data_IF_879472216929
#
_entry.id   IF_879472216929
#
_cell.length_a   1.000
_cell.length_b   1.000
_cell.length_c   1.000
_cell.angle_alpha   90.00
_cell.angle_beta   90.00
_cell.angle_gamma   90.00
#
_symmetry.space_group_name_H-M   'P 1'
#
loop_
_entity.id
_entity.type
_entity.pdbx_description
1 polymer ?
#
# COMPACT_ATOMS: atom_id res chain seq x y z
N UNK A 1 4.00 -8.49 12.99
CA UNK A 1 3.53 -9.66 13.51
C UNK A 1 3.23 -9.63 14.81
N UNK A 2 2.73 -9.95 15.72
CA UNK A 2 2.80 -10.53 17.55
C UNK A 2 3.60 -10.78 17.70
N UNK A 3 3.75 -10.32 19.14
CA UNK A 3 5.11 -11.27 19.46
C UNK A 3 3.78 -12.65 20.23
N UNK A 4 3.37 -13.81 19.15
CA UNK A 4 3.39 -14.80 19.60
C UNK A 4 4.39 -15.30 20.84
N UNK A 5 3.45 -15.66 22.01
CA UNK A 5 4.45 -16.29 22.87
C UNK A 5 4.09 -18.13 22.52
N UNK A 6 5.56 -18.47 22.68
CA UNK A 6 5.59 -20.12 22.35
C UNK A 6 6.82 -20.23 22.79
N UNK A 7 6.93 -21.78 23.41
CA UNK A 7 8.11 -22.83 23.54
C UNK A 7 8.39 -23.95 22.32
N UNK A 8 10.19 -22.88 22.51
CA UNK A 8 10.94 -23.79 21.49
C UNK A 8 11.45 -24.67 22.22
N UNK A 9 11.62 -26.34 21.08
CA UNK A 9 12.44 -27.28 21.77
C UNK A 9 13.65 -27.87 20.41
N UNK A 10 14.70 -27.94 20.66
CA UNK A 10 15.57 -28.48 19.74
C UNK A 10 15.36 -30.41 19.50
N UNK A 11 15.12 -30.49 18.36
CA UNK A 11 15.70 -31.98 18.21
C UNK A 11 16.90 -32.83 18.19
N UNK A 12 17.62 -33.34 18.88
CA UNK A 12 18.95 -34.14 19.43
C UNK A 12 18.82 -35.49 19.77
N UNK A 13 19.52 -36.38 18.57
CA UNK A 13 19.61 -37.90 18.89
C UNK A 13 17.94 -38.45 19.30
N UNK A 14 16.93 -37.95 18.50
CA UNK A 14 15.52 -38.43 18.28
C UNK A 14 14.67 -38.12 19.98
N UNK A 15 15.26 -37.38 20.76
CA UNK A 15 14.71 -36.24 21.93
C UNK A 15 14.57 -34.69 21.60
N UNK A 16 13.91 -34.19 22.59
CA UNK A 16 13.76 -33.06 22.28
C UNK A 16 14.04 -32.40 23.72
N UNK A 17 14.76 -31.25 23.65
CA UNK A 17 15.59 -30.15 24.32
C UNK A 17 15.08 -29.64 24.41
N UNK A 18 14.59 -28.68 25.23
CA UNK A 18 13.85 -27.07 25.64
C UNK A 18 14.64 -25.83 25.38
N UNK A 19 14.57 -25.37 24.71
CA UNK A 19 15.49 -24.48 24.54
C UNK A 19 15.10 -22.89 25.15
N UNK A 20 14.02 -22.58 24.76
CA UNK A 20 13.55 -21.22 25.09
C UNK A 20 11.98 -21.31 25.24
N UNK A 21 11.67 -20.02 26.45
CA UNK A 21 10.08 -19.66 26.17
C UNK A 21 10.40 -18.06 26.09
N UNK A 22 9.49 -17.91 24.82
CA UNK A 22 10.01 -16.40 24.12
C UNK A 22 8.65 -15.92 23.19
N UNK A 23 8.80 -14.91 23.08
CA UNK A 23 7.95 -13.86 22.07
C UNK A 23 8.55 -14.31 20.04
N UNK A 24 7.63 -14.71 19.28
CA UNK A 24 8.08 -14.67 18.13
C UNK A 24 7.91 -13.27 17.75
N UNK A 25 9.22 -12.49 17.56
CA UNK A 25 8.58 -10.91 17.19
C UNK A 25 9.03 -10.77 15.71
N UNK A 26 9.97 -11.66 15.02
CA UNK A 26 10.22 -11.15 13.93
C UNK A 26 9.98 -12.53 12.59
N UNK A 27 9.40 -12.36 11.49
CA UNK A 27 9.60 -13.74 10.61
C UNK A 27 9.69 -13.13 9.31
N UNK A 28 11.20 -13.44 8.80
CA UNK A 28 11.58 -13.18 7.44
C UNK A 28 11.50 -14.51 6.35
N UNK A 29 12.17 -14.35 5.36
CA UNK A 29 12.00 -15.56 4.33
C UNK A 29 13.10 -15.86 4.57
N UNK A 30 13.30 -17.59 5.37
CA UNK A 30 13.72 -18.32 5.65
C UNK A 30 14.17 -18.60 7.27
N UNK A 31 13.84 -17.55 8.01
CA UNK A 31 14.19 -16.89 9.49
C UNK A 31 12.83 -16.39 9.93
N UNK A 32 12.69 -17.72 11.47
CA UNK A 32 11.83 -17.04 12.89
C UNK A 32 12.83 -16.30 13.75
N UNK A 33 12.24 -15.75 14.58
CA UNK A 33 13.36 -14.45 15.41
C UNK A 33 12.23 -14.65 16.36
N UNK A 34 12.73 -15.16 17.90
CA UNK A 34 12.49 -15.06 18.70
C UNK A 34 12.83 -14.54 19.79
N UNK A 35 12.68 -14.01 20.63
CA UNK A 35 13.63 -12.45 22.01
C UNK A 35 13.00 -13.61 23.48
N UNK A 36 14.02 -14.32 24.07
CA UNK A 36 13.50 -15.39 24.93
C UNK A 36 12.92 -14.92 26.45
N UNK A 37 12.42 -15.16 26.85
CA UNK A 37 11.72 -14.09 28.01
C UNK A 37 13.25 -14.44 29.38
N UNK A 38 14.07 -15.38 29.40
CA UNK A 38 14.71 -15.44 30.46
C UNK A 38 15.76 -14.45 30.10
N UNK A 39 16.08 -14.32 29.04
CA UNK A 39 17.97 -13.81 28.68
C UNK A 39 17.73 -12.66 28.11
N UNK A 40 16.45 -12.15 27.39
CA UNK A 40 16.04 -11.29 26.44
C UNK A 40 16.83 -10.92 25.15
N UNK A 41 17.53 -12.31 25.07
CA UNK A 41 18.59 -12.03 23.91
C UNK A 41 17.44 -13.06 22.63
N UNK A 42 17.38 -12.14 21.37
CA UNK A 42 16.94 -12.91 19.98
C UNK A 42 17.57 -14.26 19.68
N UNK A 43 17.16 -15.10 19.67
CA UNK A 43 17.13 -16.42 18.75
C UNK A 43 16.44 -16.67 17.31
N UNK A 44 17.60 -17.02 16.72
CA UNK A 44 16.57 -17.33 15.39
C UNK A 44 16.87 -19.01 14.78
N UNK A 45 15.83 -19.17 13.87
CA UNK A 45 15.87 -20.93 13.53
C UNK A 45 15.51 -20.21 12.23
N UNK A 46 16.63 -20.92 11.32
CA UNK A 46 16.77 -20.69 10.02
C UNK A 46 15.94 -21.70 9.44
N UNK A 47 14.93 -21.90 8.18
CA UNK A 47 14.55 -22.57 7.48
C UNK A 47 14.33 -22.23 6.04
N UNK A 48 14.46 -23.05 5.08
CA UNK A 48 13.97 -23.09 3.86
C UNK A 48 12.81 -23.60 3.37
N UNK A 49 11.98 -23.57 2.45
CA UNK A 49 10.50 -23.92 1.21
C UNK A 49 10.57 -25.26 1.72
N UNK A 50 9.19 -26.00 2.25
CA UNK A 50 9.31 -27.03 2.48
C UNK A 50 9.21 -27.38 3.72
N UNK A 51 10.41 -27.43 4.50
CA UNK A 51 10.84 -27.60 5.97
C UNK A 51 10.15 -27.28 7.22
N UNK A 52 8.90 -26.36 7.11
CA UNK A 52 7.74 -26.08 8.22
C UNK A 52 6.19 -27.02 8.01
N UNK A 53 6.45 -27.62 8.99
CA UNK A 53 5.15 -28.52 9.03
C UNK A 53 4.23 -28.84 9.92
N UNK A 54 2.97 -29.24 10.07
CA UNK A 54 2.32 -29.10 11.57
C UNK A 54 2.60 -30.80 11.90
N UNK A 55 2.80 -30.73 13.14
CA UNK A 55 2.46 -31.78 13.83
C UNK A 55 0.94 -32.02 14.63
N UNK A 56 1.11 -32.77 15.52
CA UNK A 56 0.12 -33.06 16.81
C UNK A 56 -0.16 -31.89 17.27
N UNK A 57 -1.55 -31.24 17.36
CA UNK A 57 -2.24 -30.15 18.57
C UNK A 57 -1.19 -28.97 18.07
N UNK A 58 -1.13 -27.71 19.10
CA UNK A 58 -0.76 -26.60 18.67
C UNK A 58 0.86 -26.87 18.30
N UNK A 59 1.56 -27.51 17.73
CA UNK A 59 2.93 -27.34 17.16
C UNK A 59 3.32 -27.56 16.04
N UNK A 60 4.34 -27.03 15.75
CA UNK A 60 4.89 -26.58 13.93
C UNK A 60 6.24 -27.33 13.96
N UNK A 61 6.48 -28.10 13.64
CA UNK A 61 7.70 -28.43 13.62
C UNK A 61 8.76 -27.29 12.42
N UNK A 62 10.05 -27.36 11.87
CA UNK A 62 10.65 -26.12 11.44
C UNK A 62 11.93 -26.62 11.35
N UNK A 63 12.46 -27.01 10.38
CA UNK A 63 13.64 -27.95 9.96
C UNK A 63 14.43 -27.13 9.46
N UNK A 64 16.00 -27.86 9.23
CA UNK A 64 16.44 -27.23 8.32
C UNK A 64 17.84 -28.57 7.65
N UNK A 65 18.31 -28.67 6.47
CA UNK A 65 19.25 -29.75 6.41
C UNK A 65 20.30 -29.94 7.95
N UNK A 66 20.13 -29.10 9.48
CA UNK A 66 21.50 -29.20 9.79
C UNK A 66 20.72 -29.40 11.40
N UNK A 67 19.76 -29.09 11.80
CA UNK A 67 18.64 -28.60 12.73
C UNK A 67 17.16 -29.22 12.66
N UNK A 68 16.97 -29.69 13.43
CA UNK A 68 15.09 -29.40 13.46
C UNK A 68 14.85 -29.15 15.06
N UNK A 69 13.59 -28.13 14.82
CA UNK A 69 13.13 -27.21 15.93
C UNK A 69 11.41 -27.59 16.08
N UNK A 70 10.67 -27.58 17.01
CA UNK A 70 9.76 -27.98 17.34
C UNK A 70 8.88 -26.19 18.39
N UNK A 71 8.28 -25.78 17.47
CA UNK A 71 7.70 -24.31 17.96
C UNK A 71 6.04 -24.65 18.52
N UNK A 72 5.98 -24.61 19.88
CA UNK A 72 5.00 -25.11 20.67
C UNK A 72 3.70 -23.49 21.04
N UNK A 73 2.75 -23.11 20.22
CA UNK A 73 2.29 -21.96 20.41
C UNK A 73 1.13 -22.38 21.78
N UNK A 74 0.20 -21.23 22.50
CA UNK A 74 -0.64 -22.02 23.13
C UNK A 74 -1.86 -22.18 22.58
N UNK A 75 -2.43 -22.36 21.29
CA UNK A 75 -3.85 -22.72 20.79
C UNK A 75 -3.28 -23.07 19.64
N UNK A 76 -4.07 -23.78 19.01
CA UNK A 76 -4.04 -24.23 17.47
C UNK A 76 -4.41 -23.42 16.50
N UNK A 77 -5.22 -22.63 16.65
CA UNK A 77 -5.73 -21.74 16.13
C UNK A 77 -4.32 -20.39 15.55
N UNK A 78 -3.98 -20.73 16.59
CA UNK A 78 -2.35 -19.73 16.53
C UNK A 78 -1.51 -20.15 15.68
N UNK A 79 -1.72 -21.89 15.75
CA UNK A 79 -0.17 -22.87 14.90
C UNK A 79 -1.13 -22.25 13.45
N UNK A 80 -2.20 -22.99 13.25
CA UNK A 80 -2.57 -22.91 11.78
C UNK A 80 -2.53 -21.50 11.41
N UNK A 81 -2.77 -20.38 12.10
CA UNK A 81 -2.58 -19.18 11.39
C UNK A 81 -1.06 -18.82 11.18
N UNK A 82 -0.34 -19.00 12.02
CA UNK A 82 1.33 -19.16 11.94
C UNK A 82 1.85 -20.37 10.42
N UNK A 83 1.31 -21.37 10.11
CA UNK A 83 1.48 -22.21 9.47
C UNK A 83 0.93 -21.54 7.30
N UNK A 84 -0.02 -20.89 7.76
CA UNK A 84 -0.99 -20.00 6.83
C UNK A 84 -0.20 -19.11 5.91
N UNK A 85 0.49 -18.26 7.15
CA UNK A 85 1.32 -16.85 6.95
C UNK A 85 2.71 -17.12 6.52
N UNK A 86 3.43 -18.79 7.14
CA UNK A 86 4.10 -18.94 6.03
C UNK A 86 4.19 -19.44 4.99
N UNK A 87 3.31 -20.31 5.33
CA UNK A 87 2.99 -21.01 3.44
C UNK A 87 2.17 -19.98 2.34
N UNK A 88 1.32 -19.13 2.97
CA UNK A 88 0.80 -17.61 1.71
C UNK A 88 1.63 -17.14 1.23
N UNK A 89 2.19 -16.36 2.90
CA UNK A 89 2.80 -14.71 2.46
C UNK A 89 4.34 -14.70 2.58
N UNK A 90 4.82 -16.00 2.73
CA UNK A 90 6.66 -16.03 2.78
C UNK A 90 7.01 -16.64 1.49
N UNK A 91 6.21 -17.72 1.22
CA UNK A 91 6.43 -18.72 0.08
C UNK A 91 6.27 -18.21 -1.58
N UNK A 92 4.94 -17.39 -1.12
CA UNK A 92 4.56 -16.35 -2.76
C UNK A 92 5.31 -15.20 -3.20
N UNK A 93 6.40 -15.50 -2.17
CA UNK A 93 7.21 -14.14 -2.41
C UNK A 93 8.45 -14.73 -3.72
N UNK A 94 8.46 -15.34 -4.05
CA UNK A 94 9.71 -16.52 -4.17
C UNK A 94 10.29 -15.47 -5.78
N UNK A 95 9.76 -14.81 -6.08
CA UNK A 95 9.86 -13.71 -7.21
C UNK A 95 10.79 -12.45 -7.20
N UNK A 96 11.46 -12.52 -6.31
CA UNK A 96 11.45 -10.83 -5.93
C UNK A 96 13.31 -10.79 -5.83
N UNK A 97 14.27 -11.90 -5.62
CA UNK A 97 15.25 -12.25 -5.21
C UNK A 97 16.31 -11.99 -6.95
N UNK A 98 16.89 -10.87 -7.01
CA UNK A 98 18.26 -10.62 -7.16
C UNK A 98 18.20 -9.23 -7.96
N UNK A 99 18.69 -8.31 -6.92
CA UNK A 99 18.90 -6.83 -7.31
C UNK A 99 17.91 -5.83 -7.02
N UNK A 100 18.13 -5.18 -5.70
CA UNK A 100 18.31 -3.80 -5.34
C UNK A 100 18.81 -3.50 -4.05
N UNK A 101 20.02 -3.10 -3.32
CA UNK A 101 20.60 -3.05 -2.60
C UNK A 101 19.90 -1.73 -2.62
N UNK A 102 19.95 -0.90 -1.06
CA UNK A 102 19.53 0.36 -1.42
C UNK A 102 18.90 1.53 -1.85
N UNK A 103 17.37 1.36 -1.47
CA UNK A 103 16.49 2.80 -1.19
C UNK A 103 15.12 2.81 -0.10
N UNK A 104 15.67 3.35 1.18
CA UNK A 104 15.00 3.69 2.14
C UNK A 104 12.96 4.03 1.65
N UNK A 105 13.00 2.60 2.01
CA UNK A 105 11.12 1.75 1.52
C UNK A 105 10.88 0.83 1.89
N UNK A 106 11.97 0.21 2.81
CA UNK A 106 11.56 -1.38 3.22
C UNK A 106 10.42 -1.32 4.47
N UNK A 107 9.60 -1.70 4.83
CA UNK A 107 8.44 -2.56 5.47
C UNK A 107 7.63 -1.55 6.66
N UNK A 108 6.47 -2.06 5.74
CA UNK A 108 5.45 -2.26 7.12
C UNK A 108 4.43 -3.04 6.87
N UNK A 109 4.86 -4.40 6.50
CA UNK A 109 3.72 -5.63 7.04
C UNK A 109 3.23 -5.31 8.21
N UNK A 110 2.07 -4.71 8.22
CA UNK A 110 0.85 -4.69 8.58
C UNK A 110 0.42 -4.51 10.03
N UNK A 111 1.59 -3.84 10.95
CA UNK A 111 1.62 -3.92 12.54
C UNK A 111 0.68 -3.86 13.05
N UNK A 112 -0.42 -2.95 12.28
CA UNK A 112 -1.89 -2.03 12.87
C UNK A 112 -2.49 -3.73 12.72
N UNK A 113 -2.92 -4.64 11.60
CA UNK A 113 -3.53 -5.87 11.89
C UNK A 113 -3.06 -6.73 12.26
N UNK A 114 -1.52 -7.06 13.05
CA UNK A 114 -1.59 -7.96 14.15
C UNK A 114 -1.27 -7.26 15.28
N UNK A 115 -1.41 -6.04 15.63
CA UNK A 115 -1.40 -5.39 16.66
C UNK A 115 -2.70 -5.30 17.62
N UNK A 116 -3.74 -5.34 16.44
CA UNK A 116 -5.25 -5.66 16.14
C UNK A 116 -5.98 -6.74 16.67
N UNK A 117 -5.33 -7.66 16.47
CA UNK A 117 -5.74 -9.19 16.88
C UNK A 117 -5.27 -9.85 18.18
N UNK A 118 -4.29 -8.82 18.44
CA UNK A 118 -3.69 -8.95 20.34
C UNK A 118 -4.34 -8.77 20.86
N UNK A 119 -5.55 -8.06 21.37
CA UNK A 119 -5.84 -7.21 21.82
C UNK A 119 -6.99 -8.11 22.32
N UNK A 120 -7.56 -9.24 21.85
CA UNK A 120 -8.78 -9.79 21.46
C UNK A 120 -8.68 -11.36 22.47
N UNK A 121 -7.67 -11.03 23.23
CA UNK A 121 -7.30 -12.24 23.94
C UNK A 121 -7.14 -11.74 25.34
N UNK A 122 -6.99 -10.92 25.93
CA UNK A 122 -7.42 -10.26 27.39
C UNK A 122 -8.59 -11.06 28.00
N UNK A 123 -8.61 -12.12 29.16
CA UNK A 123 -9.78 -12.13 29.77
C UNK A 123 -10.36 -11.68 30.63
N UNK A 124 -11.49 -11.13 30.45
CA UNK A 124 -12.17 -9.80 31.09
C UNK A 124 -12.53 -10.45 32.48
N UNK A 125 -12.11 -11.62 33.41
CA UNK A 125 -11.93 -11.88 34.45
C UNK A 125 -10.88 -11.24 35.26
N UNK A 126 -9.53 -11.21 33.95
CA UNK A 126 -8.04 -10.78 34.85
C UNK A 126 -8.17 -9.40 34.45
N UNK A 127 -8.98 -8.54 33.47
CA UNK A 127 -8.86 -7.44 32.97
C UNK A 127 -9.65 -6.86 34.70
N UNK A 128 -10.85 -7.59 34.61
CA UNK A 128 -11.86 -7.43 36.05
C UNK A 128 -11.08 -6.75 37.40
N UNK A 129 -9.81 -8.15 37.64
CA UNK A 129 -9.21 -8.29 38.87
C UNK A 129 -8.35 -6.63 38.83
N UNK A 130 -7.60 -6.46 37.77
CA UNK A 130 -7.03 -5.93 37.70
C UNK A 130 -7.26 -4.12 37.72
N UNK A 131 -8.84 -4.01 37.29
CA UNK A 131 -9.20 -2.83 37.75
C UNK A 131 -9.83 -2.85 39.53
N UNK A 132 -9.53 -3.45 40.21
CA UNK A 132 -9.73 -3.52 41.76
C UNK A 132 -8.77 -2.44 42.08
N UNK A 133 -7.30 -2.54 42.05
CA UNK A 133 -6.85 -1.60 42.54
C UNK A 133 -6.08 -0.67 41.48
N UNK A 134 -5.30 0.86 42.03
CA UNK A 134 -4.30 1.50 41.00
C UNK A 134 -3.52 0.97 40.36
N UNK A 135 -2.76 -0.24 41.54
CA UNK A 135 -1.53 -0.87 40.58
C UNK A 135 -1.75 -1.42 39.56
N UNK A 136 -3.08 -2.25 39.81
CA UNK A 136 -3.59 -2.99 38.59
C UNK A 136 -3.84 -2.33 37.07
N UNK A 137 -4.74 -1.20 36.93
CA UNK A 137 -4.52 -0.29 36.40
C UNK A 137 -2.96 0.24 35.44
N UNK A 138 -2.17 0.58 37.09
CA UNK A 138 -1.15 1.27 36.08
C UNK A 138 -0.06 0.19 35.59
N UNK A 139 -0.47 -1.22 35.78
CA UNK A 139 0.19 -2.35 34.64
C UNK A 139 -0.38 -2.38 33.39
N UNK A 140 -1.56 -2.34 33.29
CA UNK A 140 -2.50 -2.62 32.10
C UNK A 140 -1.94 -1.17 31.30
N UNK A 141 -1.95 -0.21 31.88
CA UNK A 141 -1.16 0.82 30.83
C UNK A 141 0.30 0.60 30.49
N UNK A 142 1.10 0.27 31.47
CA UNK A 142 2.36 -0.26 31.36
C UNK A 142 2.65 -1.21 29.89
N UNK A 143 1.45 -2.09 29.68
CA UNK A 143 1.29 -3.10 28.89
C UNK A 143 0.94 -2.40 27.61
N UNK A 144 0.88 -1.59 27.56
CA UNK A 144 1.17 0.22 25.81
C UNK A 144 0.24 -0.67 25.14
N UNK A 145 -0.71 -1.21 25.18
CA UNK A 145 -1.81 -1.51 24.46
C UNK A 145 -3.10 -0.72 24.03
N UNK A 146 -3.30 -0.34 22.74
CA UNK A 146 -4.32 0.33 22.16
C UNK A 146 -6.03 0.16 22.98
N UNK A 147 -6.36 -1.27 23.04
CA UNK A 147 -7.23 -1.64 23.08
C UNK A 147 -7.44 -1.69 25.19
N UNK A 148 -6.51 -2.29 25.46
CA UNK A 148 -6.62 -2.01 27.10
C UNK A 148 -6.34 -0.81 27.27
N UNK A 149 -6.12 0.53 26.19
CA UNK A 149 -6.19 2.01 26.81
C UNK A 149 -7.82 2.23 26.55
N UNK A 150 -8.56 1.71 25.61
CA UNK A 150 -10.15 1.83 25.23
C UNK A 150 -10.69 1.34 26.10
N UNK A 151 -10.23 -0.20 26.29
CA UNK A 151 -11.09 -1.04 27.56
C UNK A 151 -11.51 -0.18 29.17
N UNK A 152 -10.01 1.24 29.42
CA UNK A 152 -9.52 1.35 30.82
C UNK A 152 -10.87 2.81 30.49
N UNK A 153 -10.82 3.35 29.32
CA UNK A 153 -11.52 4.46 29.21
C UNK A 153 -13.03 4.19 29.27
N UNK A 154 -13.25 2.71 28.48
CA UNK A 154 -15.08 2.31 28.88
C UNK A 154 -14.88 2.00 29.92
N UNK A 155 -14.16 1.77 31.20
CA UNK A 155 -14.43 1.41 31.97
C UNK A 155 -13.47 2.84 33.38
N UNK A 156 -13.92 3.80 32.73
CA UNK A 156 -13.09 5.29 33.05
C UNK A 156 -13.69 5.87 34.70
N UNK A 157 -15.10 5.41 34.76
CA UNK A 157 -15.44 6.04 35.79
C UNK A 157 -14.98 5.48 37.03
N UNK A 158 -14.73 3.86 37.33
CA UNK A 158 -14.30 3.16 38.00
C UNK A 158 -12.56 3.77 38.08
N UNK A 159 -12.31 3.80 37.07
CA UNK A 159 -10.39 4.47 37.30
C UNK A 159 -10.64 5.66 37.52
N UNK A 160 -11.37 6.64 37.74
CA UNK A 160 -11.25 8.00 38.13
C UNK A 160 -11.37 7.90 39.83
N UNK A 161 -12.76 6.87 39.95
CA UNK A 161 -12.37 7.01 41.69
C UNK A 161 -11.21 6.46 42.22
N UNK A 162 -10.69 5.29 41.34
CA UNK A 162 -9.54 4.51 42.25
C UNK A 162 -8.07 5.96 42.06
N UNK A 163 -8.41 6.61 40.99
CA UNK A 163 -7.20 8.14 41.38
C UNK A 163 -8.07 9.44 41.94
N UNK A 164 -9.09 8.97 42.61
CA UNK A 164 -9.51 10.31 43.48
C UNK A 164 -9.93 11.30 42.68
N UNK A 165 -9.88 11.69 41.39
CA UNK A 165 -9.99 12.29 40.24
C UNK A 165 -11.57 12.75 40.71
N UNK A 166 -12.08 14.23 40.52
CA UNK A 166 -13.21 14.72 41.00
C UNK A 166 -14.36 14.48 39.91
N UNK A 167 -15.35 14.04 40.47
CA UNK A 167 -16.70 13.64 39.90
C UNK A 167 -17.58 14.44 39.00
N UNK A 168 -16.88 16.14 38.80
CA UNK A 168 -16.90 17.25 37.40
C UNK A 168 -16.32 16.38 36.28
N UNK A 169 -15.13 15.96 36.16
CA UNK A 169 -13.99 15.71 35.30
C UNK A 169 -15.18 14.41 33.98
N UNK A 170 -14.79 15.05 32.88
CA UNK A 170 -15.37 14.09 31.49
C UNK A 170 -14.54 13.58 30.98
N UNK A 171 -14.86 12.02 31.41
CA UNK A 171 -13.67 10.76 30.45
C UNK A 171 -14.02 11.06 29.16
N UNK A 172 -12.55 11.10 28.80
CA UNK A 172 -12.28 11.45 27.62
C UNK A 172 -10.95 11.48 27.41
N UNK A 173 -11.01 10.88 26.27
CA UNK A 173 -9.41 10.15 26.03
C UNK A 173 -8.34 11.47 26.49
N UNK A 174 -8.20 12.46 26.61
CA UNK A 174 -7.76 13.88 26.96
C UNK A 174 -7.86 14.01 28.43
N UNK A 175 -8.56 13.74 29.03
CA UNK A 175 -8.91 13.58 30.99
C UNK A 175 -8.81 12.45 31.11
N UNK A 176 -8.10 11.38 30.62
CA UNK A 176 -7.64 10.20 31.14
C UNK A 176 -6.18 10.77 31.07
N UNK A 177 -5.73 11.03 30.16
CA UNK A 177 -4.30 11.25 29.69
C UNK A 177 -3.59 12.59 31.20
N UNK A 178 -4.91 13.87 31.07
CA UNK A 178 -4.16 14.94 32.10
C UNK A 178 -4.37 14.58 33.52
N UNK A 179 -5.68 13.26 33.71
CA UNK A 179 -5.59 12.85 35.19
C UNK A 179 -5.33 11.81 35.47
N UNK A 180 -5.10 10.62 34.80
CA UNK A 180 -4.63 9.24 35.21
C UNK A 180 -2.98 9.57 34.40
N UNK A 181 -2.50 9.55 33.06
CA UNK A 181 -1.39 9.62 32.54
C UNK A 181 -0.42 10.28 33.23
N UNK A 182 -0.40 11.71 33.18
CA UNK A 182 0.63 12.20 32.48
C UNK A 182 1.06 12.87 34.08
N UNK A 183 0.14 12.83 34.79
CA UNK A 183 0.70 12.31 36.66
C UNK A 183 1.07 10.99 37.26
N UNK A 184 0.83 9.85 36.65
CA UNK A 184 1.50 8.85 37.46
C UNK A 184 2.60 7.63 36.24
N UNK A 185 3.12 8.20 35.23
CA UNK A 185 3.93 7.46 34.32
C UNK A 185 4.52 8.21 33.75
N UNK A 186 5.70 8.07 33.57
CA UNK A 186 6.86 8.75 32.72
C UNK A 186 7.77 7.82 31.81
N UNK A 187 7.90 8.14 30.91
CA UNK A 187 9.17 7.45 29.80
C UNK A 187 8.08 7.30 28.51
N UNK A 188 8.55 6.03 28.14
CA UNK A 188 7.77 5.09 27.08
C UNK A 188 5.85 4.99 26.95
N UNK A 189 5.63 4.91 28.61
CA UNK A 189 4.19 4.43 28.55
C UNK A 189 3.58 5.52 28.33
N UNK A 190 4.00 6.93 28.76
CA UNK A 190 3.39 8.25 28.33
C UNK A 190 3.55 8.46 26.94
N UNK A 191 4.70 8.24 26.16
CA UNK A 191 4.52 8.07 24.72
C UNK A 191 3.75 7.51 23.93
N UNK A 192 3.40 5.94 24.45
CA UNK A 192 2.68 4.97 24.07
C UNK A 192 1.08 5.63 23.58
N UNK A 193 0.76 6.42 25.07
CA UNK A 193 -0.41 6.91 25.23
C UNK A 193 -0.68 7.84 24.52
N UNK A 194 -0.02 8.85 24.73
CA UNK A 194 0.54 10.40 23.56
C UNK A 194 0.14 9.74 22.10
N UNK A 195 0.67 8.47 21.38
CA UNK A 195 0.40 7.82 20.39
C UNK A 195 -1.06 7.44 20.10
N UNK A 196 -1.17 6.70 21.38
CA UNK A 196 -2.63 6.66 21.50
C UNK A 196 -4.07 7.62 21.17
N UNK A 197 -3.44 8.89 21.88
CA UNK A 197 -3.93 9.92 21.71
C UNK A 197 -4.04 10.58 20.61
N UNK A 198 -2.68 10.55 19.90
CA UNK A 198 -2.64 10.75 18.49
C UNK A 198 -3.86 9.67 17.48
N UNK A 199 -3.83 8.28 17.93
CA UNK A 199 -4.24 8.06 17.16
C UNK A 199 -6.44 7.58 17.32
N UNK A 200 -6.23 7.69 18.87
CA UNK A 200 -7.91 8.47 19.28
C UNK A 200 -7.81 9.66 19.07
N UNK A 201 -7.50 10.64 18.87
CA UNK A 201 -7.59 11.45 18.13
C UNK A 201 -7.66 11.61 16.45
N UNK A 202 -7.73 10.46 16.35
CA UNK A 202 -8.64 10.44 15.06
C UNK A 202 -10.17 9.76 15.36
N UNK A 203 -10.42 10.66 16.96
CA UNK A 203 -11.62 11.10 16.98
C UNK A 203 -12.27 12.58 16.50
N UNK A 204 -12.82 12.56 15.35
CA UNK A 204 -13.81 13.91 15.06
C UNK A 204 -13.39 14.81 15.14
N UNK A 205 -12.73 15.52 14.22
CA UNK A 205 -13.17 16.41 13.44
C UNK A 205 -14.93 16.81 13.15
N UNK A 206 -15.54 15.62 13.76
CA UNK A 206 -17.35 15.87 13.52
C UNK A 206 -17.68 17.42 13.85
N UNK A 207 -16.58 17.84 14.57
CA UNK A 207 -16.90 19.71 14.63
C UNK A 207 -16.32 20.50 13.94
N UNK A 208 -16.05 20.10 12.74
CA UNK A 208 -15.48 20.99 11.65
C UNK A 208 -16.23 20.86 10.18
N UNK A 209 -17.30 20.37 10.19
CA UNK A 209 -18.47 20.23 8.92
C UNK A 209 -18.73 21.70 8.88
N UNK A 210 -19.11 22.22 9.94
CA UNK A 210 -19.29 23.74 10.18
C UNK A 210 -18.21 24.66 9.85
N UNK A 211 -16.66 24.54 9.72
CA UNK A 211 -15.76 25.31 9.66
C UNK A 211 -15.09 25.22 8.13
N UNK A 212 -15.16 24.02 7.26
CA UNK A 212 -14.55 24.01 5.97
C UNK A 212 -15.10 24.70 5.19
N UNK A 213 -16.37 25.00 5.58
CA UNK A 213 -17.39 26.18 4.52
C UNK A 213 -17.24 27.81 4.46
N UNK A 214 -16.61 27.88 5.55
CA UNK A 214 -15.56 29.22 6.11
C UNK A 214 -13.93 29.35 6.16
N UNK A 215 -14.12 28.74 5.88
CA UNK A 215 -12.35 28.67 5.20
C UNK A 215 -12.00 29.13 4.30
N UNK A 216 -11.13 29.91 3.83
CA UNK A 216 -10.43 30.54 2.40
C UNK A 216 -10.09 28.93 1.30
N UNK A 217 -9.86 28.87 0.39
CA UNK A 217 -9.05 27.81 -0.50
C UNK A 217 -7.56 27.97 -0.10
N UNK A 218 -7.27 28.70 0.17
CA UNK A 218 -5.60 28.39 0.75
C UNK A 218 -5.35 27.91 2.32
N UNK A 219 -6.56 28.03 3.17
CA UNK A 219 -6.75 27.44 4.62
C UNK A 219 -7.20 26.08 4.20
N UNK A 220 -8.11 25.93 3.29
CA UNK A 220 -8.05 24.38 3.20
C UNK A 220 -7.31 23.97 2.36
N UNK A 221 -6.68 24.29 1.60
CA UNK A 221 -5.58 23.62 0.68
C UNK A 221 -4.44 23.21 1.63
N UNK A 222 -3.92 24.20 2.78
CA UNK A 222 -2.93 24.14 3.36
C UNK A 222 -3.63 22.71 4.57
N UNK A 223 -4.77 22.92 4.58
CA UNK A 223 -5.10 21.92 5.91
C UNK A 223 -4.89 20.26 5.08
N UNK A 224 -5.28 20.50 3.62
CA UNK A 224 -5.14 18.80 3.34
C UNK A 224 -4.25 18.67 2.77
N UNK A 225 -3.12 19.73 2.73
CA UNK A 225 -1.60 19.65 2.89
C UNK A 225 -0.91 18.23 3.98
N UNK A 226 -1.41 18.71 5.01
CA UNK A 226 -0.82 18.31 6.44
C UNK A 226 -1.82 17.17 6.39
N UNK A 227 -2.93 17.52 6.19
CA UNK A 227 -3.79 15.89 6.11
C UNK A 227 -3.05 14.64 5.34
N UNK A 228 -2.37 14.97 4.26
CA UNK A 228 -1.96 14.00 3.37
C UNK A 228 -0.40 13.50 4.23
N UNK A 229 0.10 14.79 5.15
CA UNK A 229 1.39 14.06 5.91
C UNK A 229 0.84 12.78 6.94
N UNK A 230 -0.47 13.01 7.36
CA UNK A 230 -0.45 12.25 8.39
C UNK A 230 -2.20 11.54 8.66
N UNK A 231 -2.41 10.43 9.13
CA UNK A 231 -3.67 9.96 9.25
C UNK A 231 -5.37 10.56 10.06
N UNK A 232 -5.29 11.72 9.24
CA UNK A 232 -6.85 12.69 9.57
C UNK A 232 -7.54 12.04 9.15
N UNK A 233 -9.01 12.26 9.93
CA UNK A 233 -10.00 12.26 8.68
C UNK A 233 -10.60 13.96 8.80
N UNK A 234 -10.62 13.74 7.31
CA UNK A 234 -11.34 15.22 7.03
C UNK A 234 -12.73 15.59 5.99
N UNK A 235 -13.36 15.21 7.38
CA UNK A 235 -14.78 15.79 7.01
C UNK A 235 -15.46 14.45 5.81
N UNK A 236 -16.78 15.35 4.83
CA UNK A 236 -17.09 14.08 3.65
C UNK A 236 -16.57 14.66 2.75
N UNK A 237 -16.11 14.17 2.06
CA UNK A 237 -15.69 13.88 -0.16
C UNK A 237 -16.14 14.91 -0.64
N UNK A 238 -17.58 14.73 -0.42
CA UNK A 238 -18.89 15.95 -1.14
C UNK A 238 -18.73 16.83 -1.09
N UNK A 239 -18.50 17.72 0.00
CA UNK A 239 -18.38 18.82 0.64
C UNK A 239 -16.95 19.31 0.09
N UNK A 240 -16.03 18.72 -0.22
CA UNK A 240 -14.74 19.46 -0.79
C UNK A 240 -15.06 19.37 -2.27
N UNK A 241 -15.19 18.30 -2.41
CA UNK A 241 -15.38 18.36 -4.18
C UNK A 241 -16.55 19.50 -4.47
N UNK A 242 -17.49 19.74 -3.91
CA UNK A 242 -18.29 21.15 -4.26
C UNK A 242 -17.36 22.21 -4.15
N UNK A 243 -16.34 22.50 -3.68
CA UNK A 243 -15.74 23.65 -3.58
C UNK A 243 -14.60 23.41 -4.47
N UNK A 244 -13.68 22.14 -4.59
CA UNK A 244 -12.71 22.55 -5.96
C UNK A 244 -13.47 22.36 -6.86
N UNK A 245 -14.66 22.25 -7.39
CA UNK A 245 -15.37 22.56 -8.70
C UNK A 245 -15.42 24.02 -9.11
N UNK A 246 -15.60 24.97 -8.18
CA UNK A 246 -15.77 26.03 -8.24
C UNK A 246 -13.99 26.90 -7.65
N UNK A 247 -13.08 26.11 -7.44
CA UNK A 247 -11.91 26.63 -7.43
C UNK A 247 -10.58 26.64 -8.59
N UNK A 248 -10.40 27.55 -9.13
CA UNK A 248 -9.36 27.94 -10.03
C UNK A 248 -8.13 28.25 -9.87
N UNK A 249 -7.77 28.10 -8.44
CA UNK A 249 -6.34 28.31 -8.04
C UNK A 249 -5.42 27.09 -7.39
N UNK A 250 -6.09 26.02 -6.72
CA UNK A 250 -5.54 25.27 -6.07
C UNK A 250 -6.24 23.81 -6.52
N UNK A 251 -7.27 23.80 -7.54
CA UNK A 251 -8.28 22.48 -8.08
C UNK A 251 -7.50 21.38 -7.97
N UNK A 252 -6.07 21.72 -8.68
CA UNK A 252 -5.14 20.06 -9.10
C UNK A 252 -4.60 19.40 -7.75
N UNK A 253 -4.04 20.62 -7.37
CA UNK A 253 -3.12 20.01 -5.94
C UNK A 253 -4.22 19.72 -4.71
N UNK A 254 -5.79 20.92 -4.41
CA UNK A 254 -6.89 19.86 -3.45
C UNK A 254 -6.94 18.92 -4.15
N UNK A 255 -7.48 18.65 -5.56
CA UNK A 255 -7.91 17.30 -6.17
C UNK A 255 -6.97 15.87 -5.81
N UNK A 256 -5.48 15.85 -6.05
CA UNK A 256 -4.67 14.96 -5.37
C UNK A 256 -4.94 14.77 -3.91
N UNK A 257 -4.70 15.62 -3.18
CA UNK A 257 -4.70 15.62 -1.28
C UNK A 257 -6.02 14.64 -1.02
N UNK A 258 -7.50 15.26 -1.91
CA UNK A 258 -8.30 14.27 -1.59
C UNK A 258 -8.39 12.87 -2.29
N UNK A 259 -7.78 13.09 -3.29
CA UNK A 259 -7.37 11.37 -3.32
C UNK A 259 -6.68 10.88 -2.63
N UNK A 260 -5.49 11.24 -1.96
CA UNK A 260 -5.24 10.74 -1.16
C UNK A 260 -5.68 10.66 0.30
N UNK A 261 -6.27 11.32 0.64
CA UNK A 261 -7.11 11.40 1.77
C UNK A 261 -8.40 10.48 1.64
N UNK A 262 -9.43 9.99 0.67
CA UNK A 262 -10.78 9.76 0.61
C UNK A 262 -10.33 8.55 -0.72
N UNK A 263 -9.56 8.04 -0.54
CA UNK A 263 -9.09 7.10 -2.03
C UNK A 263 -10.21 6.03 -2.16
N UNK A 264 -10.59 5.03 -1.19
CA UNK A 264 -12.05 4.42 -1.55
C UNK A 264 -12.93 5.36 -2.09
N UNK A 265 -13.26 6.12 -1.51
CA UNK A 265 -14.47 7.17 -1.55
C UNK A 265 -14.44 8.11 -2.72
N UNK A 266 -13.47 8.53 -3.47
CA UNK A 266 -13.35 9.64 -4.54
C UNK A 266 -13.50 8.45 -5.98
N UNK A 267 -13.06 7.09 -6.19
CA UNK A 267 -13.37 6.70 -7.05
C UNK A 267 -15.12 6.72 -7.46
N UNK A 268 -16.02 6.72 -5.99
CA UNK A 268 -17.38 6.69 -6.49
C UNK A 268 -17.99 8.37 -6.72
N UNK A 269 -17.12 9.27 -5.67
CA UNK A 269 -17.69 10.48 -5.92
C UNK A 269 -17.86 11.36 -6.89
N UNK A 270 -16.76 11.31 -7.33
CA UNK A 270 -15.67 12.33 -8.25
C UNK A 270 -16.32 12.06 -9.71
N UNK A 271 -16.64 13.45 -9.90
CA UNK A 271 -17.14 13.34 -11.34
C UNK A 271 -16.19 13.66 -12.49
N UNK A 272 -15.47 12.41 -12.49
CA UNK A 272 -14.27 12.15 -13.88
C UNK A 272 -14.44 12.58 -15.10
N UNK A 273 -15.23 13.05 -15.38
CA UNK A 273 -15.67 13.84 -17.04
C UNK A 273 -15.15 15.33 -16.76
N UNK A 274 -15.60 15.77 -15.36
CA UNK A 274 -15.22 17.29 -14.90
C UNK A 274 -14.15 17.33 -14.81
N UNK A 275 -13.58 16.61 -14.15
CA UNK A 275 -11.78 16.48 -14.14
C UNK A 275 -10.93 16.48 -14.78
N UNK A 276 -11.23 15.58 -15.90
CA UNK A 276 -10.56 15.23 -17.40
C UNK A 276 -10.73 16.33 -18.21
N UNK A 277 -11.93 16.99 -18.43
CA UNK A 277 -12.67 18.64 -18.90
C UNK A 277 -11.14 19.67 -18.42
N UNK A 278 -10.92 19.61 -17.17
CA UNK A 278 -9.96 20.70 -16.31
C UNK A 278 -9.05 20.39 -16.85
N UNK A 279 -8.04 19.60 -16.64
CA UNK A 279 -7.37 18.62 -17.34
C UNK A 279 -6.79 18.82 -18.85
N UNK A 280 -7.37 18.52 -19.28
CA UNK A 280 -7.77 19.32 -20.63
C UNK A 280 -7.19 20.87 -20.54
N UNK A 281 -7.68 21.59 -20.26
CA UNK A 281 -7.21 22.89 -19.82
C UNK A 281 -6.34 23.32 -19.87
N UNK A 282 -5.58 22.70 -19.17
CA UNK A 282 -3.87 22.70 -18.58
C UNK A 282 -3.39 22.25 -19.58
N UNK A 283 -3.39 21.32 -20.35
CA UNK A 283 -2.82 20.85 -21.51
C UNK A 283 -2.91 21.40 -22.98
N UNK A 284 -3.62 22.13 -22.85
CA UNK A 284 -3.99 23.66 -23.91
C UNK A 284 -2.94 24.89 -23.55
N UNK A 285 -2.34 24.83 -22.43
CA UNK A 285 -1.78 26.29 -22.01
C UNK A 285 -0.34 26.07 -22.76
N UNK A 286 0.26 24.51 -23.11
CA UNK A 286 1.49 24.28 -23.31
C UNK A 286 2.92 24.49 -22.05
N UNK A 287 2.61 24.98 -21.02
CA UNK A 287 3.33 25.05 -19.83
C UNK A 287 3.30 23.56 -19.17
N UNK A 288 4.58 23.18 -18.86
CA UNK A 288 4.45 22.49 -17.70
C UNK A 288 4.29 23.24 -16.55
N UNK A 289 3.00 22.96 -15.37
CA UNK A 289 2.78 23.41 -14.57
C UNK A 289 2.82 21.98 -13.49
N UNK A 290 3.10 22.53 -11.66
CA UNK A 290 3.06 21.23 -11.26
C UNK A 290 1.56 20.92 -10.89
N UNK A 291 0.49 21.85 -11.52
CA UNK A 291 -1.07 21.24 -11.05
C UNK A 291 -1.26 20.32 -12.14
N UNK A 292 -0.61 20.20 -13.75
CA UNK A 292 -0.93 18.98 -14.07
C UNK A 292 0.04 17.56 -13.32
N UNK A 293 0.99 17.52 -12.63
CA UNK A 293 1.57 16.77 -11.57
C UNK A 293 0.48 15.94 -10.79
N UNK A 294 0.37 17.33 -10.16
CA UNK A 294 -1.02 16.94 -9.34
C UNK A 294 -2.60 16.22 -9.92
N UNK A 295 -2.68 16.54 -10.91
CA UNK A 295 -3.77 16.05 -11.34
C UNK A 295 -3.65 14.51 -12.13
N UNK A 296 -2.06 14.35 -12.46
CA UNK A 296 -1.68 12.90 -12.68
C UNK A 296 -1.85 11.91 -11.79
N UNK A 297 -0.96 12.33 -10.50
CA UNK A 297 -1.06 11.72 -9.18
C UNK A 297 -2.27 11.34 -8.75
N UNK A 298 -3.49 12.43 -8.69
CA UNK A 298 -4.69 12.37 -8.62
C UNK A 298 -5.41 11.01 -9.09
N UNK A 299 -4.74 10.62 -10.49
CA UNK A 299 -5.79 10.05 -11.75
C UNK A 299 -5.01 8.66 -10.89
N UNK A 300 -3.62 8.37 -10.93
CA UNK A 300 -3.12 7.08 -10.50
C UNK A 300 -3.85 6.73 -9.02
N UNK A 301 -3.81 7.30 -7.83
CA UNK A 301 -4.54 7.31 -7.19
C UNK A 301 -6.01 6.85 -7.26
N UNK A 302 -6.78 7.20 -7.94
CA UNK A 302 -7.89 6.88 -8.34
C UNK A 302 -8.14 5.41 -9.51
N UNK A 303 -7.25 5.34 -10.00
CA UNK A 303 -7.17 4.09 -10.72
C UNK A 303 -6.63 2.76 -9.93
N UNK A 304 -6.21 2.85 -9.28
CA UNK A 304 -5.65 1.77 -8.32
C UNK A 304 -6.64 1.43 -7.39
N UNK A 305 -7.92 2.76 -6.65
CA UNK A 305 -8.87 1.95 -6.16
C UNK A 305 -9.97 1.95 -6.87
N UNK A 306 -10.16 1.86 -8.44
CA UNK A 306 -11.20 1.85 -9.23
C UNK A 306 -11.80 1.05 -8.90
N UNK A 307 -13.42 0.64 -9.07
CA UNK A 307 -14.16 -0.41 -9.13
C UNK A 307 -14.32 -0.60 -10.72
N UNK A 308 -14.00 -1.93 -11.05
CA UNK A 308 -14.43 -2.40 -12.59
C UNK A 308 -15.55 -2.08 -13.44
N UNK A 309 -16.92 -1.63 -12.89
CA UNK A 309 -17.62 -0.64 -13.56
C UNK A 309 -17.40 0.29 -13.83
N UNK A 310 -16.17 1.04 -12.58
CA UNK A 310 -16.13 2.40 -13.08
C UNK A 310 -15.12 2.63 -14.32
N UNK A 311 -14.10 1.69 -14.21
CA UNK A 311 -12.93 1.65 -15.19
C UNK A 311 -13.65 2.40 -16.32
N UNK A 312 -14.66 1.23 -17.32
CA UNK A 312 -14.95 1.54 -18.37
C UNK A 312 -15.62 3.48 -18.69
N UNK A 313 -16.14 4.05 -17.74
CA UNK A 313 -16.36 5.44 -17.85
C UNK A 313 -15.14 6.19 -17.84
N UNK A 314 -13.68 5.74 -16.49
CA UNK A 314 -12.58 6.30 -17.24
C UNK A 314 -12.08 6.10 -18.18
N UNK A 315 -11.99 5.20 -18.92
CA UNK A 315 -11.68 4.65 -20.36
C UNK A 315 -12.45 5.66 -21.27
N UNK A 316 -13.40 5.88 -21.39
CA UNK A 316 -14.04 7.44 -22.08
C UNK A 316 -14.20 8.59 -21.99
N UNK A 317 -13.41 8.61 -20.74
CA UNK A 317 -13.35 10.41 -20.56
C UNK A 317 -11.88 10.83 -20.48
N UNK A 318 -10.72 10.17 -20.29
CA UNK A 318 -9.60 9.86 -20.68
C UNK A 318 -9.22 10.06 -21.89
N UNK A 319 -9.76 9.52 -22.67
CA UNK A 319 -9.29 9.37 -24.04
C UNK A 319 -9.16 10.95 -24.81
N UNK A 320 -9.80 11.93 -24.47
CA UNK A 320 -9.26 13.19 -25.44
C UNK A 320 -8.52 13.82 -24.58
N UNK A 321 -7.49 13.20 -23.52
CA UNK A 321 -6.37 14.06 -23.15
C UNK A 321 -4.90 13.26 -23.60
N UNK A 322 -5.14 12.80 -24.52
CA UNK A 322 -4.04 12.00 -25.26
C UNK A 322 -4.24 12.31 -26.57
N UNK A 323 -5.38 13.33 -26.45
CA UNK A 323 -5.22 14.15 -28.02
C UNK A 323 -3.54 14.90 -28.29
N UNK A 324 -3.26 15.02 -27.37
CA UNK A 324 -1.64 15.93 -26.92
C UNK A 324 -0.48 14.89 -26.64
N UNK A 325 -0.66 13.28 -26.68
CA UNK A 325 0.38 13.05 -26.20
C UNK A 325 1.71 12.72 -26.51
N UNK A 326 1.92 13.33 -27.63
CA UNK A 326 3.73 13.86 -27.68
C UNK A 326 3.80 15.03 -27.72
N UNK A 327 3.39 15.55 -26.64
CA UNK A 327 3.87 17.20 -26.03
C UNK A 327 4.15 16.54 -24.36
N UNK A 328 3.80 15.86 -24.08
CA UNK A 328 3.69 15.35 -22.47
C UNK A 328 4.14 14.37 -22.33
N UNK A 329 5.55 14.01 -22.12
CA UNK A 329 6.03 12.61 -21.40
C UNK A 329 5.18 12.17 -20.44
N UNK A 330 4.67 12.56 -19.38
CA UNK A 330 3.92 12.24 -18.55
C UNK A 330 2.67 11.53 -18.57
N UNK A 331 2.07 12.33 -19.72
CA UNK A 331 0.75 11.77 -20.50
C UNK A 331 1.54 10.37 -21.03
N UNK A 332 2.70 10.21 -21.68
CA UNK A 332 3.23 8.74 -22.70
C UNK A 332 3.62 7.60 -21.15
N UNK A 333 3.90 8.19 -20.00
CA UNK A 333 3.99 7.32 -18.59
C UNK A 333 2.50 6.91 -18.43
N UNK A 334 1.40 7.73 -18.14
CA UNK A 334 0.73 7.69 -17.76
C UNK A 334 -0.51 6.52 -18.36
N UNK A 335 -0.35 6.51 -19.51
CA UNK A 335 -0.61 5.39 -20.93
C UNK A 335 -0.04 4.05 -20.71
N UNK A 336 1.51 4.18 -20.51
CA UNK A 336 1.79 3.10 -20.07
C UNK A 336 1.79 2.06 -18.89
N UNK A 337 1.63 2.80 -17.62
CA UNK A 337 1.05 2.64 -16.74
C UNK A 337 -0.62 1.92 -16.49
N UNK A 338 -1.40 2.92 -17.58
CA UNK A 338 -2.84 2.23 -18.12
C UNK A 338 -2.26 0.74 -18.06
N UNK A 339 -1.40 0.77 -19.80
CA UNK A 339 -1.44 -0.74 -19.86
C UNK A 339 -0.91 -1.99 -19.09
N UNK A 340 0.06 -1.57 -18.32
CA UNK A 340 0.85 -2.24 -17.50
C UNK A 340 -0.19 -2.71 -16.46
N UNK A 341 -1.40 -1.73 -15.69
CA UNK A 341 -1.96 -2.00 -15.07
C UNK A 341 -3.32 -2.72 -15.10
N UNK A 342 -4.02 -2.26 -16.42
CA UNK A 342 -4.87 -2.90 -16.88
C UNK A 342 -5.25 -3.32 -18.28
N UNK A 343 -4.34 -4.15 -18.31
CA UNK A 343 -3.87 -4.58 -20.01
C UNK A 343 -5.13 -4.99 -21.02
N UNK A 344 -6.01 -5.22 -20.22
CA UNK A 344 -7.59 -5.93 -21.56
C UNK A 344 -7.95 -4.68 -21.50
N UNK A 345 -8.22 -4.30 -20.93
CA UNK A 345 -9.38 -3.14 -20.89
C UNK A 345 -8.43 -2.13 -21.81
N UNK A 346 -7.06 -1.44 -21.61
CA UNK A 346 -6.22 -0.44 -21.96
C UNK A 346 -6.41 -0.95 -23.76
N UNK A 347 -5.98 -2.23 -24.10
CA UNK A 347 -5.74 -2.49 -25.37
C UNK A 347 -7.03 -2.34 -26.33
N UNK A 348 -7.86 -3.17 -25.65
CA UNK A 348 -8.99 -2.52 -26.43
C UNK A 348 -9.50 -1.01 -26.72
N UNK A 349 -9.40 -0.24 -25.44
CA UNK A 349 -9.81 1.33 -25.66
C UNK A 349 -8.29 1.74 -26.27
N UNK A 350 -7.51 1.28 -26.85
CA UNK A 350 -6.26 1.75 -27.72
C UNK A 350 -6.27 1.31 -28.88
N UNK A 351 -7.00 0.29 -29.31
CA UNK A 351 -7.71 -0.25 -30.90
C UNK A 351 -8.70 0.24 -31.56
N UNK A 352 -9.64 0.65 -30.30
CA UNK A 352 -10.81 1.31 -30.65
C UNK A 352 -10.74 2.46 -30.74
N UNK A 353 -10.22 3.24 -30.39
CA UNK A 353 -10.24 4.61 -30.55
C UNK A 353 -9.18 4.85 -31.53
N UNK A 354 -8.23 3.96 -32.22
CA UNK A 354 -7.16 4.47 -33.62
C UNK A 354 -6.20 4.73 -32.52
N UNK A 355 -5.80 4.74 -31.22
CA UNK A 355 -4.31 5.55 -30.40
C UNK A 355 -3.26 4.58 -30.68
N UNK A 356 -3.32 3.14 -30.60
CA UNK A 356 -2.71 2.89 -31.01
C UNK A 356 -2.17 2.98 -32.67
N UNK A 357 -2.43 3.22 -33.33
CA UNK A 357 -1.63 3.05 -34.71
C UNK A 357 -1.64 4.89 -34.52
N UNK A 358 -2.27 5.58 -33.90
CA UNK A 358 -1.05 6.85 -34.08
C UNK A 358 0.04 6.53 -33.32
N UNK A 359 0.53 5.98 -32.28
CA UNK A 359 1.49 5.92 -31.46
C UNK A 359 2.21 5.36 -32.57
N UNK A 360 2.26 4.04 -33.17
CA UNK A 360 3.06 3.37 -34.02
C UNK A 360 3.51 4.23 -35.28
N UNK A 361 2.34 4.56 -36.27
CA UNK A 361 3.09 5.06 -37.33
C UNK A 361 3.00 6.96 -37.31
N UNK A 362 2.83 7.19 -36.00
CA UNK A 362 3.74 8.86 -35.89
C UNK A 362 5.24 8.50 -35.33
N UNK A 363 5.35 7.31 -34.65
CA UNK A 363 6.94 7.36 -34.39
C UNK A 363 7.35 8.31 -33.80
N UNK A 364 9.39 8.45 -33.75
CA UNK A 364 9.62 9.36 -32.81
C UNK A 364 9.40 11.05 -33.88
N UNK A 365 9.53 10.44 -35.13
CA UNK A 365 8.82 12.07 -35.97
C UNK A 365 8.06 13.11 -35.29
N UNK A 366 7.12 12.25 -34.71
CA UNK A 366 5.61 12.68 -34.38
C UNK A 366 5.85 13.48 -32.70
N UNK A 367 7.15 13.54 -32.27
CA UNK A 367 7.67 13.74 -30.58
C UNK A 367 7.19 12.93 -29.70
N UNK A 368 7.17 11.73 -29.63
CA UNK A 368 6.84 10.57 -29.15
C UNK A 368 8.14 10.26 -28.64
N UNK A 369 8.71 9.70 -27.45
CA UNK A 369 9.75 9.65 -26.71
C UNK A 369 10.31 7.83 -27.00
N UNK A 370 11.31 8.00 -27.37
CA UNK A 370 11.68 6.53 -27.76
C UNK A 370 11.75 5.73 -26.73
N UNK A 371 12.05 6.02 -25.39
CA UNK A 371 11.53 5.01 -24.83
C UNK A 371 10.24 4.53 -24.26
N UNK A 372 9.13 5.56 -24.31
CA UNK A 372 8.00 5.47 -24.47
C UNK A 372 7.57 4.03 -25.27
N UNK A 373 7.65 4.16 -26.89
CA UNK A 373 7.62 3.28 -27.47
C UNK A 373 8.09 2.00 -27.66
N UNK A 374 9.37 2.20 -27.03
CA UNK A 374 10.28 0.71 -26.38
C UNK A 374 9.36 0.02 -25.56
N UNK A 375 8.79 0.74 -24.24
CA UNK A 375 7.79 0.26 -23.41
C UNK A 375 6.32 -0.35 -24.06
N UNK A 376 6.10 0.70 -24.38
CA UNK A 376 4.62 0.14 -25.53
C UNK A 376 4.61 -1.35 -26.14
N UNK A 377 5.80 -1.01 -27.02
CA UNK A 377 6.48 -2.24 -27.68
C UNK A 377 6.51 -3.13 -27.12
N UNK A 378 6.99 -3.61 -26.04
CA UNK A 378 7.32 -4.49 -24.56
C UNK A 378 5.85 -5.40 -24.36
N UNK A 379 4.79 -4.28 -23.95
CA UNK A 379 3.73 -4.54 -23.19
C UNK A 379 3.05 -5.11 -24.74
N UNK A 380 2.86 -5.15 -25.52
CA UNK A 380 2.32 -5.98 -27.28
C UNK A 380 2.77 -6.79 -27.12
N UNK A 381 3.98 -7.09 -26.99
CA UNK A 381 4.54 -8.09 -27.50
C UNK A 381 4.14 -9.26 -25.64
N UNK A 382 4.44 -9.05 -25.28
CA UNK A 382 4.60 -9.88 -23.83
C UNK A 382 3.25 -9.93 -23.27
N UNK A 383 1.80 -9.13 -23.47
CA UNK A 383 0.57 -9.47 -23.72
C UNK A 383 0.22 -10.85 -23.84
N UNK A 384 1.05 -12.03 -24.57
CA UNK A 384 0.34 -13.06 -25.16
C UNK A 384 -0.66 -13.24 -25.71
N UNK A 385 -1.36 -12.36 -26.30
CA UNK A 385 -2.49 -11.86 -27.28
C UNK A 385 -2.25 -11.73 -28.65
N UNK A 386 -2.66 -13.06 -29.14
CA UNK A 386 -2.39 -13.63 -30.57
C UNK A 386 -3.45 -12.52 -31.58
N UNK A 387 -4.19 -12.18 -30.65
CA UNK A 387 -5.21 -10.88 -31.64
C UNK A 387 -4.37 -9.36 -31.63
N UNK A 388 -3.67 -9.48 -30.44
CA UNK A 388 -2.58 -7.75 -30.78
C UNK A 388 -1.45 -7.83 -31.49
N UNK A 389 -1.08 -9.25 -31.93
CA UNK A 389 0.36 -9.62 -32.75
C UNK A 389 -0.47 -10.02 -33.53
N UNK A 390 -1.54 -10.49 -34.51
CA UNK A 390 -1.91 -9.96 -35.47
C UNK A 390 -2.65 -8.99 -35.71
N UNK A 391 -3.17 -8.15 -34.90
CA UNK A 391 -3.32 -6.40 -34.99
C UNK A 391 -2.26 -5.84 -36.08
N UNK A 392 -1.21 -6.02 -35.01
CA UNK A 392 0.07 -5.21 -35.05
C UNK A 392 0.27 -5.66 -36.48
N UNK A 393 0.93 -6.59 -36.99
CA UNK A 393 1.45 -7.22 -37.94
C UNK A 393 0.28 -7.06 -39.05
N UNK A 394 -0.98 -6.76 -39.18
CA UNK A 394 -1.80 -6.57 -40.21
C UNK A 394 -1.52 -5.14 -40.31
N UNK A 395 -1.60 -4.16 -39.36
CA UNK A 395 -1.75 -2.92 -39.86
C UNK A 395 -0.19 -2.47 -40.06
N UNK A 396 1.09 -2.88 -39.73
CA UNK A 396 2.18 -2.66 -39.91
C UNK A 396 2.73 -1.07 -39.19
N UNK A 397 2.53 -1.76 -37.69
CA UNK A 397 2.84 -1.00 -37.08
C UNK A 397 4.22 -0.47 -36.83
N UNK A 398 5.01 -1.79 -36.75
CA UNK A 398 6.61 -1.51 -36.58
C UNK A 398 7.63 -0.42 -37.31
N UNK A 399 6.93 -0.29 -38.99
CA UNK A 399 7.47 -0.12 -39.62
C UNK A 399 8.29 1.27 -39.52
N UNK A 400 7.50 2.71 -38.78
CA UNK A 400 7.99 3.45 -38.28
C UNK A 400 9.24 4.12 -37.06
N UNK A 401 9.38 2.71 -36.59
CA UNK A 401 9.64 2.45 -35.17
C UNK A 401 11.21 1.81 -34.94
N UNK A 402 10.85 0.67 -36.72
CA UNK A 402 12.22 -0.34 -36.54
C UNK A 402 13.63 0.67 -37.16
N UNK A 403 13.82 1.98 -37.40
CA UNK A 403 14.89 2.74 -37.73
C UNK A 403 15.35 2.92 -36.40
N UNK A 404 14.59 3.35 -34.92
CA UNK A 404 15.15 3.55 -34.03
C UNK A 404 16.15 2.34 -33.17
N UNK A 405 15.59 1.06 -33.91
CA UNK A 405 16.54 0.05 -33.43
C UNK A 405 17.40 -0.68 -34.00
N UNK A 406 17.65 -0.17 -35.45
CA UNK A 406 18.65 -0.73 -36.55
C UNK A 406 20.15 -0.21 -36.14
N UNK A 407 20.39 0.80 -35.40
CA UNK A 407 21.42 0.69 -34.67
C UNK A 407 22.21 -0.10 -33.92
N UNK A 408 21.03 -0.87 -33.31
CA UNK A 408 22.35 -1.64 -31.96
C UNK A 408 22.56 -0.67 -30.49
N UNK A 409 22.07 0.35 -30.39
CA UNK A 409 22.83 0.91 -29.44
C UNK A 409 22.55 0.57 -28.37
N UNK A 410 23.68 0.29 -27.72
CA UNK A 410 23.92 -0.48 -26.29
C UNK A 410 23.05 0.73 -25.03
N UNK A 411 21.96 1.13 -25.55
CA UNK A 411 20.82 2.02 -24.26
C UNK A 411 19.89 1.20 -23.64
N UNK A 412 19.41 1.88 -22.98
CA UNK A 412 17.83 1.54 -22.21
C UNK A 412 16.50 1.43 -23.70
N UNK A 413 16.72 1.59 -24.61
CA UNK A 413 15.52 1.85 -25.77
C UNK A 413 16.26 0.77 -26.31
N UNK A 414 17.03 -0.01 -26.81
CA UNK A 414 17.30 -1.28 -27.33
C UNK A 414 16.85 -2.25 -26.30
N UNK A 415 17.54 -1.89 -25.04
CA UNK A 415 17.42 -3.16 -24.26
C UNK A 415 16.35 -2.99 -24.18
N UNK A 416 15.26 -2.45 -23.76
CA UNK A 416 13.76 -2.25 -23.23
C UNK A 416 12.95 -3.51 -25.07
N UNK A 417 13.46 -2.64 -26.12
CA UNK A 417 13.33 -4.03 -27.44
C UNK A 417 13.65 -5.19 -27.42
N UNK A 418 15.02 -5.53 -27.17
CA UNK A 418 15.58 -6.91 -26.65
C UNK A 418 14.34 -7.82 -25.98
N UNK A 419 14.30 -7.01 -24.91
CA UNK A 419 13.59 -7.79 -23.87
C UNK A 419 11.75 -8.01 -24.17
N UNK A 420 11.24 -7.38 -25.15
CA UNK A 420 10.39 -7.31 -26.36
C UNK A 420 10.27 -8.41 -27.14
N UNK A 421 11.54 -8.59 -27.82
CA UNK A 421 12.03 -9.42 -28.87
C UNK A 421 11.89 -11.12 -28.47
N UNK A 422 12.14 -11.03 -26.67
CA UNK A 422 12.36 -12.22 -25.91
C UNK A 422 11.20 -12.71 -25.97
N UNK A 423 10.01 -11.89 -25.35
CA UNK A 423 8.68 -12.23 -25.20
C UNK A 423 7.73 -12.06 -26.36
N UNK A 424 8.24 -12.62 -27.86
CA UNK A 424 7.52 -12.42 -29.01
C UNK A 424 7.00 -13.85 -29.40
N UNK A 425 5.77 -13.93 -29.41
CA UNK A 425 5.52 -15.40 -30.41
C UNK A 425 6.62 -15.68 -32.28
N UNK A 426 6.53 -16.79 -32.25
CA UNK A 426 6.59 -17.18 -33.82
C UNK A 426 6.48 -15.89 -34.69
N UNK A 427 5.15 -15.50 -34.99
CA UNK A 427 4.66 -14.94 -36.09
C UNK A 427 5.52 -13.50 -35.39
N UNK A 428 5.11 -13.01 -34.52
CA UNK A 428 5.53 -11.31 -34.07
C UNK A 428 7.24 -11.54 -33.80
N UNK A 429 7.64 -12.53 -33.58
CA UNK A 429 9.51 -12.44 -33.88
C UNK A 429 9.84 -12.35 -35.48
N UNK A 430 9.20 -13.28 -36.08
CA UNK A 430 9.42 -12.66 -37.89
C UNK A 430 9.23 -11.93 -38.48
N UNK A 431 7.46 -11.15 -37.96
CA UNK A 431 7.71 -10.26 -38.13
C UNK A 431 8.56 -8.82 -37.74
N UNK A 432 8.95 -8.67 -36.42
CA UNK A 432 10.06 -7.66 -36.17
C UNK A 432 11.63 -8.05 -36.63
N UNK A 433 12.18 -9.34 -36.86
CA UNK A 433 13.27 -9.45 -37.49
C UNK A 433 12.65 -9.02 -39.17
N UNK A 434 12.05 -9.17 -39.83
CA UNK A 434 11.79 -8.76 -41.52
C UNK A 434 12.46 -7.61 -41.45
N UNK A 435 11.88 -6.58 -40.54
CA UNK A 435 12.13 -5.22 -40.06
C UNK A 435 13.45 -4.57 -40.27
N UNK A 436 13.68 -5.18 -39.55
CA UNK A 436 15.45 -4.75 -38.89
C UNK A 436 15.99 -5.37 -40.03
N UNK A 437 15.39 -6.36 -40.95
CA UNK A 437 16.93 -6.47 -41.86
C UNK A 437 16.60 -5.74 -42.97
N UNK A 438 16.13 -5.40 -43.38
CA UNK A 438 15.45 -4.02 -44.21
C UNK A 438 15.79 -2.50 -43.42
#
# INVERSE_FOLDING_TARGET
MIPVRVRVFKGTNDKWEDMCIGMVFRIRRGSIFIEDDVSGRPFEISFEEKQCGKSKENVVIVYNDLEEHAICFEAEEIRDEFLEFVEKDLWSQSDLDVREECTASGRETNLFASLFRISRYMDASIFGRMLESRDGVLQLLRMENFHLFRMLLENGERVFRLFGVASKNKITPHGFYAEVIARNLDGPAVRTYEDFLIAMGKQELARSESKVAGMSNEEIRDFLRKCGSSSYKVGRVEMYLERIYKDDVYFFEMFYYLCLIFKERMSEAVDIGYIVCRIRGLTNEKYFSDDFLYALEGLYILLDVCKPEQLDVFYMEISSLFDNLEWYPDLQNFLVYLFGNHGFRTREFLINTGLMKRIFLSGCGGGMGEVFLSKMLLQVVSCGSRFMHRYFIKNDLFRNIAEMYRERRKDAVYSIFLQACSHADSDMKTYLDRHLQN
#
